data_IF_865523708316
#
_entry.id   IF_865523708316
#
_cell.length_a   1.000
_cell.length_b   1.000
_cell.length_c   1.000
_cell.angle_alpha   90.00
_cell.angle_beta   90.00
_cell.angle_gamma   90.00
#
_symmetry.space_group_name_H-M   'P 1'
#
loop_
_entity.id
_entity.type
_entity.pdbx_description
1 polymer ?
#
# COMPACT_ATOMS: atom_id res chain seq x y z
N UNK A 1 17.56 2.99 -5.18
CA UNK A 1 17.12 1.40 -4.91
C UNK A 1 16.16 2.52 -3.07
N UNK A 2 15.19 2.49 -3.39
CA UNK A 2 13.79 1.93 -2.03
C UNK A 2 13.80 1.47 -1.25
N UNK A 3 15.00 1.71 -0.34
CA UNK A 3 15.22 1.15 1.27
C UNK A 3 13.71 0.40 1.99
N UNK A 4 13.22 -0.76 2.51
CA UNK A 4 11.71 -1.26 2.66
C UNK A 4 11.80 -0.53 4.25
N UNK A 5 12.78 0.14 5.16
CA UNK A 5 12.80 1.33 5.97
C UNK A 5 11.56 2.73 5.24
N UNK A 6 12.47 2.83 4.29
CA UNK A 6 11.43 4.39 4.00
C UNK A 6 9.89 3.94 3.55
N UNK A 7 10.20 3.00 3.38
CA UNK A 7 8.41 2.21 2.91
C UNK A 7 7.68 1.83 3.64
N UNK A 8 8.08 1.76 5.10
CA UNK A 8 7.27 1.18 6.25
C UNK A 8 7.32 2.88 7.11
N UNK A 9 8.14 3.49 7.11
CA UNK A 9 8.02 4.96 7.83
C UNK A 9 7.02 5.73 6.69
N UNK A 10 6.86 5.59 5.55
CA UNK A 10 5.83 6.27 4.66
C UNK A 10 4.19 6.00 5.37
N UNK A 11 4.22 4.51 5.73
CA UNK A 11 3.43 3.93 6.08
C UNK A 11 2.68 4.15 7.21
N UNK A 12 3.56 4.31 8.21
CA UNK A 12 3.45 4.96 9.59
C UNK A 12 2.81 6.17 10.01
N UNK A 13 3.70 7.24 8.62
CA UNK A 13 3.22 8.84 8.79
C UNK A 13 1.89 8.43 7.91
N UNK A 14 1.38 8.03 7.02
CA UNK A 14 -0.24 7.85 6.42
C UNK A 14 -0.77 7.39 7.62
N UNK A 15 -0.67 6.28 8.59
CA UNK A 15 -1.88 6.11 9.74
C UNK A 15 -1.80 7.33 10.51
N UNK A 16 -0.53 8.29 11.02
CA UNK A 16 -0.89 8.97 11.81
C UNK A 16 -1.56 9.93 11.44
N UNK A 17 -1.46 10.17 9.97
CA UNK A 17 -2.02 11.50 9.42
C UNK A 17 -3.78 10.68 9.16
N UNK A 18 -3.80 9.77 9.27
CA UNK A 18 -5.22 9.21 8.96
C UNK A 18 -6.23 8.85 10.11
N UNK A 19 -5.45 8.65 11.57
CA UNK A 19 -5.39 9.21 12.86
C UNK A 19 -6.14 10.30 13.34
N UNK A 20 -5.38 11.28 12.99
CA UNK A 20 -5.48 13.25 13.35
C UNK A 20 -6.40 13.51 12.22
N UNK A 21 -7.38 12.73 10.90
CA UNK A 21 -7.72 12.68 10.32
C UNK A 21 -8.13 13.71 9.05
N UNK A 22 -6.52 14.57 9.24
CA UNK A 22 -6.09 15.26 8.14
C UNK A 22 -5.64 14.65 6.81
N UNK A 23 -5.99 15.24 5.76
CA UNK A 23 -5.64 14.45 4.54
C UNK A 23 -4.69 14.97 3.85
N UNK A 24 -3.47 15.12 4.74
CA UNK A 24 -2.34 15.69 4.22
C UNK A 24 -1.20 14.71 4.83
N UNK A 25 -0.23 14.23 4.18
CA UNK A 25 1.09 13.39 4.44
C UNK A 25 2.42 14.00 3.63
N UNK A 26 3.13 14.58 4.72
CA UNK A 26 4.26 14.83 4.01
C UNK A 26 5.37 13.56 4.33
N UNK A 27 5.82 13.48 2.77
CA UNK A 27 7.30 12.38 2.24
C UNK A 27 7.96 12.81 1.66
N UNK A 28 8.89 13.33 3.00
CA UNK A 28 10.17 13.66 3.45
C UNK A 28 10.02 15.20 2.02
N UNK A 29 10.50 15.53 0.87
CA UNK A 29 10.30 16.44 -0.15
C UNK A 29 8.80 17.02 -0.39
N UNK A 30 8.10 15.91 -0.34
CA UNK A 30 6.71 15.95 -1.06
C UNK A 30 5.65 16.00 0.19
N UNK A 31 4.78 17.04 -0.49
CA UNK A 31 3.55 17.29 0.38
C UNK A 31 2.11 16.41 -0.68
N UNK A 32 1.57 15.89 0.16
CA UNK A 32 0.94 14.89 -1.22
C UNK A 32 -0.79 15.15 -0.25
N UNK A 33 -1.66 15.55 -0.34
CA UNK A 33 -2.99 16.35 -0.36
C UNK A 33 -3.92 15.11 -0.69
N UNK A 34 -4.89 14.14 -0.17
CA UNK A 34 -5.03 13.17 -0.50
C UNK A 34 -6.40 14.03 -0.51
N UNK A 35 -7.84 13.40 -1.26
CA UNK A 35 -9.01 14.21 -1.36
C UNK A 35 -10.30 12.96 -0.41
N UNK A 36 -9.75 12.20 0.46
CA UNK A 36 -10.50 11.29 0.95
C UNK A 36 -10.00 10.36 1.67
N UNK A 37 -10.67 9.66 2.93
CA UNK A 37 -10.03 8.42 3.77
C UNK A 37 -10.08 7.63 2.93
N UNK A 38 -10.95 7.01 2.26
CA UNK A 38 -10.60 5.58 0.91
C UNK A 38 -9.32 5.83 0.48
N UNK A 39 -9.17 7.22 0.01
CA UNK A 39 -7.87 7.02 -1.16
C UNK A 39 -6.67 7.28 -0.48
N UNK A 40 -6.55 7.67 0.82
CA UNK A 40 -5.64 7.45 1.89
C UNK A 40 -5.73 5.48 2.62
N UNK A 41 -6.99 5.11 2.79
CA UNK A 41 -6.56 3.88 3.07
C UNK A 41 -6.18 2.75 1.83
N UNK A 42 -6.48 3.05 0.47
CA UNK A 42 -5.84 2.76 -0.81
C UNK A 42 -4.11 2.89 -0.89
N UNK A 43 -4.01 3.86 -0.86
CA UNK A 43 -2.58 4.16 -0.46
C UNK A 43 -1.82 3.68 0.59
N UNK A 44 -2.31 3.34 1.45
CA UNK A 44 -1.82 2.61 2.81
C UNK A 44 -2.09 0.95 2.45
N UNK A 45 -2.81 0.59 1.62
CA UNK A 45 -2.68 -0.89 1.27
C UNK A 45 -1.45 -1.33 0.19
N UNK A 46 -1.53 -0.01 -0.96
CA UNK A 46 -0.80 -0.31 -2.05
C UNK A 46 0.99 0.09 -1.48
N UNK A 47 1.45 0.30 0.16
CA UNK A 47 2.47 0.83 0.16
C UNK A 47 3.06 -0.57 1.35
N UNK A 48 1.50 -1.30 1.92
CA UNK A 48 1.95 -2.23 2.48
C UNK A 48 2.27 -3.62 1.62
N UNK A 49 1.39 -4.02 0.40
CA UNK A 49 1.71 -4.45 -0.50
C UNK A 49 3.13 -4.60 -1.68
N UNK A 50 3.40 -3.58 -1.43
CA UNK A 50 5.16 -3.38 -2.27
C UNK A 50 6.02 -3.50 -0.81
N UNK A 51 6.03 -2.78 0.43
CA UNK A 51 6.36 -3.90 1.50
C UNK A 51 6.48 -5.14 1.34
N UNK A 52 5.16 -5.92 1.39
CA UNK A 52 5.62 -7.16 1.58
C UNK A 52 6.35 -8.07 -0.04
N UNK A 53 5.92 -7.32 -1.26
CA UNK A 53 6.70 -7.60 -2.44
C UNK A 53 8.46 -7.43 -2.41
N UNK A 54 8.72 -6.38 -1.52
CA UNK A 54 9.69 -5.86 -1.54
C UNK A 54 10.62 -6.97 -0.43
N UNK A 55 10.35 -7.33 0.72
CA UNK A 55 10.32 -7.97 1.48
C UNK A 55 10.80 -9.08 1.34
N UNK A 56 10.37 -10.13 0.11
CA UNK A 56 10.66 -11.32 -0.75
C UNK A 56 9.69 -12.34 0.00
N UNK A 57 8.33 -11.52 0.88
CA UNK A 57 7.21 -12.42 1.35
C UNK A 57 6.20 -12.70 0.43
N UNK A 58 6.98 -13.51 -1.13
CA UNK A 58 5.98 -13.75 -1.69
C UNK A 58 5.31 -14.60 -1.28
N UNK A 59 3.92 -14.34 -0.94
CA UNK A 59 3.18 -15.62 -0.26
C UNK A 59 3.29 -16.65 -1.17
N UNK A 60 4.26 -17.58 -1.48
CA UNK A 60 3.35 -18.90 -2.45
C UNK A 60 3.63 -18.71 -3.87
N UNK A 61 3.69 -19.61 -4.47
CA UNK A 61 2.97 -19.79 -5.74
C UNK A 61 1.42 -19.61 -5.99
N UNK A 62 1.52 -17.90 -6.32
CA UNK A 62 0.19 -17.72 -6.92
C UNK A 62 -0.88 -18.91 -7.45
N UNK A 63 -1.44 -19.77 -6.76
CA UNK A 63 -2.57 -20.89 -7.59
C UNK A 63 -3.65 -20.27 -8.29
N UNK A 64 -3.56 -19.72 -9.79
CA UNK A 64 -4.68 -19.17 -10.76
C UNK A 64 -5.42 -20.99 -10.43
N UNK A 65 -7.05 -20.70 -9.93
CA UNK A 65 -7.83 -21.69 -10.32
C UNK A 65 -8.82 -21.06 -11.82
N UNK A 66 -7.76 -21.53 -12.75
CA UNK A 66 -8.41 -21.03 -13.90
C UNK A 66 -10.10 -21.81 -14.04
N UNK A 67 -11.19 -20.85 -13.77
CA UNK A 67 -12.33 -21.81 -14.30
C UNK A 67 -12.60 -21.61 -15.75
N UNK A 68 -12.11 -22.66 -16.11
CA UNK A 68 -12.39 -22.82 -17.96
C UNK A 68 -14.25 -23.31 -17.37
N UNK A 69 -15.24 -22.56 -17.62
CA UNK A 69 -16.51 -23.59 -17.97
C UNK A 69 -16.47 -23.76 -19.58
N UNK A 70 -15.66 -25.17 -19.82
CA UNK A 70 -16.53 -25.67 -20.73
C UNK A 70 -17.81 -25.65 -21.36
N UNK A 71 -18.05 -24.87 -22.24
CA UNK A 71 -19.90 -25.12 -22.84
C UNK A 71 -20.18 -26.59 -22.86
N UNK A 72 -21.26 -26.71 -22.38
CA UNK A 72 -22.57 -27.61 -22.82
C UNK A 72 -22.29 -28.27 -24.28
#
# INVERSE_FOLDING_TARGET
>A
MRSIETLRARLDALEAAMAEGVSEVRFGDRRVVYRSYDDMRRAAADLTRRIAEAEGRACGPRRVLTRTRKGL
#
